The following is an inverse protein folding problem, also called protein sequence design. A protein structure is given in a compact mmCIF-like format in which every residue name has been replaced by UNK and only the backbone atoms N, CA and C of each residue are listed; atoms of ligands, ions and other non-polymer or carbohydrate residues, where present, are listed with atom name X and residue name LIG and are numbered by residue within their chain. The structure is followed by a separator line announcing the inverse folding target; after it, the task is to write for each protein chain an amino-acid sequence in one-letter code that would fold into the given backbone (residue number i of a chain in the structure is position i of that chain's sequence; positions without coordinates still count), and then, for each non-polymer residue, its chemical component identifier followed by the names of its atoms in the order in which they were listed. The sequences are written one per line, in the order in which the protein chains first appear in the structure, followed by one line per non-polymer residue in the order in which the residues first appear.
data_IF_900377261904
#
_entry.id   IF_900377261904
#
_cell.length_a   1.000
_cell.length_b   1.000
_cell.length_c   1.000
_cell.angle_alpha   90.00
_cell.angle_beta   90.00
_cell.angle_gamma   90.00
#
_symmetry.space_group_name_H-M   'P 1'
#
loop_
_entity.id
_entity.type
_entity.pdbx_description
1 polymer ?
#
# COMPACT_ATOMS: atom_id res chain seq x y z
N UNK A 1 0.07 -4.33 7.46
CA UNK A 1 -0.39 -5.22 6.26
C UNK A 1 -0.52 -4.29 4.97
N UNK A 2 -0.81 -5.30 3.80
CA UNK A 2 -0.94 -5.10 2.55
C UNK A 2 -1.76 -4.97 2.12
N UNK A 3 -2.24 -4.07 1.41
CA UNK A 3 -3.15 -3.40 0.22
C UNK A 3 -3.19 -3.79 -0.89
N UNK A 4 -4.42 -4.07 -1.44
CA UNK A 4 -4.37 -4.41 -3.00
C UNK A 4 -5.67 -4.07 -3.49
N UNK A 5 -6.50 -3.44 -2.78
CA UNK A 5 -7.88 -2.16 -3.21
C UNK A 5 -8.27 -1.75 -2.31
N UNK A 6 -8.72 -0.82 -2.70
CA UNK A 6 -9.53 0.55 -2.03
C UNK A 6 -10.94 0.88 -2.20
N UNK A 7 -12.17 0.73 -1.40
CA UNK A 7 -13.30 1.00 -1.77
C UNK A 7 -13.84 -0.32 -2.56
N UNK A 8 -13.81 -1.24 -2.72
CA UNK A 8 -14.09 -2.46 -3.53
C UNK A 8 -13.25 -2.46 -4.70
N UNK A 9 -12.80 -1.31 -5.50
CA UNK A 9 -12.01 -1.21 -6.32
C UNK A 9 -10.67 -1.61 -6.36
N UNK A 10 -9.81 -2.29 -7.55
CA UNK A 10 -8.25 -1.91 -7.46
C UNK A 10 -7.84 -0.73 -7.18
N UNK A 11 -5.95 -1.33 -6.82
CA UNK A 11 -6.18 0.16 -6.45
C UNK A 11 -5.75 1.17 -7.29
N UNK A 12 -5.98 2.34 -7.37
CA UNK A 12 -5.25 3.39 -7.98
C UNK A 12 -3.67 3.43 -8.45
N UNK A 13 -3.29 3.40 -9.77
CA UNK A 13 -1.45 3.71 -9.82
C UNK A 13 -0.97 4.43 -8.63
N UNK A 14 -1.59 5.47 -8.24
CA UNK A 14 -0.90 6.69 -7.87
C UNK A 14 -1.46 6.58 -6.42
N UNK A 15 -2.16 5.24 -6.04
CA UNK A 15 -2.24 4.72 -4.91
C UNK A 15 -1.65 3.62 -4.31
N UNK A 16 -0.57 2.98 -5.28
CA UNK A 16 0.28 1.72 -5.06
C UNK A 16 0.38 0.24 -5.56
N UNK A 17 -0.86 0.45 -6.86
CA UNK A 17 -1.07 -0.42 -7.38
C UNK A 17 0.36 -1.07 -8.11
N UNK A 18 0.21 -2.90 -8.03
CA UNK A 18 -0.99 -3.35 -7.60
C UNK A 18 -0.78 -3.62 -5.78
N UNK A 19 0.00 -3.26 -5.38
CA UNK A 19 0.16 -3.67 -4.39
C UNK A 19 0.83 -2.12 -3.39
N UNK A 20 0.22 -2.30 -1.86
CA UNK A 20 1.18 -1.54 -0.38
C UNK A 20 1.28 -1.69 0.12
N UNK A 21 2.28 -1.63 1.37
CA UNK A 21 1.90 -1.64 2.40
C UNK A 21 1.42 -0.23 3.30
N UNK A 22 0.51 -0.91 4.17
CA UNK A 22 -0.03 -0.01 5.34
C UNK A 22 0.43 -0.87 6.72
N UNK A 23 0.30 0.25 7.85
CA UNK A 23 0.86 0.57 9.31
C UNK A 23 0.19 1.54 9.92
N UNK A 24 -1.11 0.77 10.21
CA UNK A 24 -2.10 1.89 11.02
C UNK A 24 -1.63 2.67 12.13
N UNK A 25 -1.79 3.36 12.50
CA UNK A 25 -0.88 4.95 13.71
C UNK A 25 0.16 5.16 13.09
N UNK A 26 0.88 4.50 11.89
CA UNK A 26 1.82 5.41 11.86
C UNK A 26 2.02 6.00 10.54
N UNK A 27 2.52 7.15 10.47
CA UNK A 27 2.74 8.07 9.64
C UNK A 27 3.24 7.59 8.08
N UNK A 28 2.53 7.67 6.98
CA UNK A 28 2.53 7.58 5.60
C UNK A 28 4.04 7.69 5.36
N UNK A 29 5.13 8.14 5.45
CA UNK A 29 6.28 8.35 4.68
C UNK A 29 7.07 6.95 5.79
N UNK A 30 6.56 6.90 6.81
CA UNK A 30 7.46 5.74 7.67
C UNK A 30 7.07 4.14 7.72
N UNK A 31 5.40 4.19 7.21
CA UNK A 31 5.00 3.01 7.39
C UNK A 31 3.85 2.34 6.17
N UNK A 32 4.19 3.33 5.05
CA UNK A 32 2.90 2.82 3.61
C UNK A 32 3.82 3.51 2.71
N UNK A 33 4.39 2.07 2.28
CA UNK A 33 5.36 2.20 1.16
C UNK A 33 4.37 1.71 0.32
N UNK A 34 3.98 2.12 -1.37
CA UNK A 34 3.50 1.95 -2.21
C UNK A 34 4.14 1.67 -3.03
N UNK A 35 3.75 0.27 -3.73
CA UNK A 35 4.55 -0.52 -4.98
C UNK A 35 5.91 -1.64 -4.51
N UNK A 36 5.06 -2.17 -3.37
CA UNK A 36 6.31 -3.22 -3.34
C UNK A 36 6.81 -4.15 -3.92
N UNK A 37 7.73 -4.36 -4.36
CA UNK A 37 8.68 -5.36 -5.14
C UNK A 37 9.25 -6.77 -4.21
N UNK A 38 9.75 -6.25 -2.82
CA UNK A 38 10.58 -7.29 -2.01
C UNK A 38 10.36 -6.87 -0.90
N UNK A 39 9.78 -8.35 -0.07
CA UNK A 39 9.51 -8.43 1.29
C UNK A 39 10.69 -9.57 1.41
N UNK A 40 11.83 -9.16 2.14
CA UNK A 40 12.69 -10.34 3.05
C UNK A 40 11.92 -11.34 3.81
#
# INVERSE_FOLDING_TARGET
MLCVGMNGEPLPLEHGFPVRMLTPGLYGYAGACKWVTEWN
#
